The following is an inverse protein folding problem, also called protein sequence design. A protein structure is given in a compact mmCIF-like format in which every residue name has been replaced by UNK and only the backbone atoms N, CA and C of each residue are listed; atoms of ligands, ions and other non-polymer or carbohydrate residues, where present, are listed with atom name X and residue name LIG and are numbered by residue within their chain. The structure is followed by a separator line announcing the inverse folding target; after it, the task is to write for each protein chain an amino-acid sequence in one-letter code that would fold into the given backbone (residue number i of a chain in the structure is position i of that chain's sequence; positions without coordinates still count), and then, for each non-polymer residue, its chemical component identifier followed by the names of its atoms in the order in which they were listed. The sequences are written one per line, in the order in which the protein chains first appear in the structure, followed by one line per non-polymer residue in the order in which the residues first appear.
data_IF_897379796467
#
_entry.id   IF_897379796467
#
_cell.length_a   1.000
_cell.length_b   1.000
_cell.length_c   1.000
_cell.angle_alpha   90.00
_cell.angle_beta   90.00
_cell.angle_gamma   90.00
#
_symmetry.space_group_name_H-M   'P 1'
#
loop_
_entity.id
_entity.type
_entity.pdbx_description
1 polymer ?
#
# COMPACT_ATOMS: atom_id res chain seq x y z
N UNK A 1 14.53 -42.35 -22.59
CA UNK A 1 15.37 -41.33 -23.85
C UNK A 1 14.40 -40.15 -23.29
N UNK A 2 15.16 -39.24 -22.32
CA UNK A 2 14.42 -38.22 -21.98
C UNK A 2 14.30 -36.94 -22.93
N UNK A 3 13.08 -36.37 -23.39
CA UNK A 3 12.35 -34.82 -24.04
C UNK A 3 12.81 -33.59 -22.92
N UNK A 4 14.08 -33.33 -22.67
CA UNK A 4 14.91 -32.19 -23.40
C UNK A 4 13.70 -30.93 -23.72
N UNK A 5 13.35 -30.43 -22.75
CA UNK A 5 12.67 -29.21 -22.80
C UNK A 5 13.98 -28.19 -22.36
N UNK A 6 14.80 -27.81 -23.36
CA UNK A 6 15.22 -26.74 -22.81
C UNK A 6 14.83 -25.28 -23.17
N UNK A 7 15.41 -24.72 -22.45
CA UNK A 7 15.69 -23.24 -22.35
C UNK A 7 14.84 -21.77 -23.25
N UNK A 8 14.11 -21.04 -21.91
CA UNK A 8 14.29 -19.82 -22.85
C UNK A 8 13.22 -18.82 -22.80
N UNK A 9 12.70 -17.99 -21.88
CA UNK A 9 12.33 -16.81 -21.81
C UNK A 9 11.99 -16.58 -20.07
N UNK A 10 12.70 -16.04 -19.46
CA UNK A 10 13.66 -14.89 -19.68
C UNK A 10 12.34 -13.59 -18.61
N UNK A 11 12.05 -13.71 -17.55
CA UNK A 11 12.21 -12.74 -16.64
C UNK A 11 12.70 -12.87 -15.23
N UNK A 12 13.86 -12.58 -15.03
CA UNK A 12 14.37 -12.64 -13.94
C UNK A 12 14.03 -12.01 -13.01
N UNK A 13 13.76 -12.61 -12.16
CA UNK A 13 13.37 -12.80 -10.76
C UNK A 13 13.52 -11.71 -10.02
N UNK A 14 13.88 -10.51 -9.81
CA UNK A 14 14.47 -10.07 -8.56
C UNK A 14 13.76 -10.19 -7.31
N UNK A 15 14.02 -12.01 -6.87
CA UNK A 15 13.81 -11.97 -4.98
C UNK A 15 15.09 -11.71 -4.71
N UNK A 16 14.54 -10.61 -4.15
CA UNK A 16 15.50 -10.16 -2.50
C UNK A 16 14.91 -10.92 -1.79
N UNK A 17 15.44 -12.00 -1.19
CA UNK A 17 15.50 -12.45 -0.07
C UNK A 17 16.01 -12.37 0.82
N UNK A 18 14.38 -11.35 1.82
CA UNK A 18 15.32 -11.22 3.06
C UNK A 18 14.48 -11.68 4.38
N UNK A 19 14.68 -13.34 4.48
CA UNK A 19 14.45 -14.03 5.25
C UNK A 19 14.21 -13.14 6.70
N UNK A 20 13.91 -12.35 7.37
CA UNK A 20 13.79 -12.44 8.59
C UNK A 20 12.11 -12.77 9.36
N UNK A 21 12.02 -13.89 10.22
CA UNK A 21 10.75 -14.34 10.63
C UNK A 21 10.92 -13.18 12.31
N UNK A 22 10.20 -12.99 12.64
CA UNK A 22 9.43 -12.41 14.19
C UNK A 22 9.72 -11.09 14.66
N UNK A 23 8.99 -10.62 15.13
CA UNK A 23 8.50 -9.13 15.88
C UNK A 23 7.85 -7.71 15.51
N UNK A 24 7.01 -7.75 15.12
CA UNK A 24 5.92 -6.40 15.15
C UNK A 24 5.10 -6.31 16.61
N UNK A 25 6.09 -5.91 17.69
CA UNK A 25 5.58 -5.17 18.93
C UNK A 25 6.49 -4.20 18.49
N UNK A 26 6.06 -3.00 18.54
CA UNK A 26 7.11 -1.69 18.50
C UNK A 26 6.31 -0.81 18.66
N UNK A 27 5.30 -0.53 19.70
CA UNK A 27 5.20 0.94 20.37
C UNK A 27 6.74 1.26 21.53
N UNK A 28 7.51 1.86 21.06
CA UNK A 28 8.44 2.91 22.01
C UNK A 28 9.49 3.78 21.06
N UNK A 29 9.32 4.78 21.24
CA UNK A 29 10.30 6.13 20.80
C UNK A 29 11.64 6.20 21.22
N UNK A 30 12.36 5.38 20.34
CA UNK A 30 13.79 5.79 21.00
C UNK A 30 14.33 6.69 19.93
N UNK A 31 15.24 8.16 20.31
CA UNK A 31 15.73 9.06 19.23
C UNK A 31 17.30 8.27 19.41
N UNK A 32 18.06 7.82 17.78
CA UNK A 32 19.32 8.04 18.58
C UNK A 32 20.15 8.60 17.07
N UNK A 33 21.06 10.05 17.05
CA UNK A 33 21.13 10.86 16.29
C UNK A 33 22.65 10.65 15.51
N UNK A 34 23.02 10.82 14.78
CA UNK A 34 24.27 11.09 14.07
C UNK A 34 25.50 9.95 13.50
N UNK A 35 25.71 9.83 12.44
CA UNK A 35 26.38 11.31 11.85
C UNK A 35 26.96 10.29 10.10
N UNK A 36 27.59 11.14 9.02
CA UNK A 36 28.12 10.65 7.84
C UNK A 36 27.65 11.43 6.49
N UNK A 37 27.86 12.52 6.21
CA UNK A 37 28.76 13.08 5.23
C UNK A 37 27.98 12.90 3.44
N UNK A 38 27.92 14.21 3.00
CA UNK A 38 27.95 14.83 2.00
C UNK A 38 26.58 14.72 0.69
N UNK A 39 26.52 15.95 0.53
CA UNK A 39 26.04 16.93 -0.12
C UNK A 39 24.64 16.23 -1.95
N UNK A 40 23.61 17.00 -1.97
CA UNK A 40 23.35 17.33 -2.83
C UNK A 40 22.05 15.39 -3.09
N UNK A 41 21.67 15.42 -1.81
CA UNK A 41 19.95 15.27 -2.79
C UNK A 41 18.68 15.99 -1.63
N UNK A 42 17.84 16.70 -2.42
CA UNK A 42 17.22 16.82 -1.37
C UNK A 42 16.06 15.73 -0.81
N UNK A 43 16.03 15.35 0.61
CA UNK A 43 16.10 14.26 0.77
C UNK A 43 14.55 13.78 0.78
N UNK A 44 14.29 12.83 -0.01
CA UNK A 44 13.22 12.84 -0.16
C UNK A 44 12.44 11.94 1.13
N UNK A 45 11.85 12.40 1.86
CA UNK A 45 11.74 12.37 3.30
C UNK A 45 11.06 11.29 3.50
N UNK A 46 11.97 10.36 4.42
CA UNK A 46 11.22 8.98 4.88
C UNK A 46 9.57 9.04 5.28
N UNK A 47 8.56 8.46 4.68
CA UNK A 47 7.27 8.59 4.92
C UNK A 47 7.14 8.01 6.01
N UNK A 48 7.81 7.15 6.54
CA UNK A 48 7.73 6.57 8.12
C UNK A 48 8.31 7.40 9.19
N UNK A 49 8.87 8.54 8.96
CA UNK A 49 9.31 9.54 9.82
C UNK A 49 8.37 10.63 9.44
N UNK A 50 7.84 10.98 8.80
CA UNK A 50 7.02 12.26 8.72
C UNK A 50 5.49 12.17 8.92
N UNK A 51 5.33 10.67 8.76
CA UNK A 51 3.72 10.16 8.85
C UNK A 51 3.13 9.61 10.05
N UNK A 52 2.00 9.92 10.60
CA UNK A 52 1.38 8.84 11.52
C UNK A 52 1.03 7.57 11.22
N UNK A 53 1.47 6.38 10.98
CA UNK A 53 1.02 5.43 10.66
C UNK A 53 -0.22 4.64 11.82
N UNK A 54 -1.19 4.16 10.83
CA UNK A 54 -2.10 3.18 12.05
C UNK A 54 -2.03 2.10 10.95
N UNK A 55 -2.21 1.29 11.76
CA UNK A 55 -2.81 -0.77 11.60
C UNK A 55 -4.41 -0.60 12.36
N UNK A 56 -5.44 -0.81 10.87
CA UNK A 56 -6.43 -1.10 10.97
C UNK A 56 -6.87 -2.67 10.44
N UNK A 57 -8.23 -2.83 11.00
CA UNK A 57 -7.88 -4.35 10.60
C UNK A 57 -9.40 -4.32 9.06
N UNK A 58 -8.86 -5.13 8.40
CA UNK A 58 -9.92 -5.01 7.58
C UNK A 58 -10.99 -6.17 6.86
N UNK A 59 -11.70 -5.99 6.49
CA UNK A 59 -12.10 -7.49 6.01
C UNK A 59 -11.54 -8.26 5.15
N UNK A 60 -11.48 -9.38 4.46
CA UNK A 60 -11.12 -9.54 3.18
C UNK A 60 -11.53 -9.89 1.88
N UNK A 61 -13.08 -9.37 1.94
CA UNK A 61 -13.69 -8.91 0.84
C UNK A 61 -13.20 -7.37 0.61
N UNK A 62 -13.41 -6.63 1.37
CA UNK A 62 -12.94 -5.50 0.85
C UNK A 62 -11.21 -5.20 0.86
N UNK A 63 -10.42 -6.19 1.40
CA UNK A 63 -9.10 -6.48 1.04
C UNK A 63 -9.34 -6.76 -0.10
N UNK A 64 -9.67 -7.25 -1.06
CA UNK A 64 -9.11 -8.31 -2.08
C UNK A 64 -9.85 -6.81 -3.55
N UNK A 65 -11.25 -6.42 -2.75
CA UNK A 65 -11.65 -4.89 -3.73
C UNK A 65 -10.37 -4.14 -3.90
N UNK A 66 -9.67 -4.00 -2.47
CA UNK A 66 -8.61 -2.86 -2.42
C UNK A 66 -7.14 -3.49 -3.84
N UNK A 67 -7.43 -4.57 -3.52
CA UNK A 67 -6.38 -4.99 -4.54
C UNK A 67 -7.03 -4.66 -6.31
N UNK A 68 -7.86 -5.20 -6.83
CA UNK A 68 -8.39 -4.85 -7.86
C UNK A 68 -8.00 -3.07 -8.44
N UNK A 69 -8.90 -2.49 -7.10
CA UNK A 69 -9.18 -0.76 -7.27
C UNK A 69 -7.62 -0.36 -7.77
N UNK A 70 -6.93 -1.05 -7.00
CA UNK A 70 -5.12 -0.92 -7.63
C UNK A 70 -4.56 -0.63 -8.72
N UNK A 71 -4.90 -2.08 -9.04
CA UNK A 71 -4.48 -2.46 -10.46
C UNK A 71 -5.56 -1.93 -11.42
N UNK A 72 -6.74 -1.91 -11.70
CA UNK A 72 -7.18 -0.77 -12.41
C UNK A 72 -6.73 0.76 -12.71
N UNK A 73 -6.52 1.44 -10.99
CA UNK A 73 -6.28 2.52 -11.37
C UNK A 73 -4.63 2.60 -11.75
N UNK A 74 -3.84 1.47 -11.70
CA UNK A 74 -2.66 2.10 -12.44
C UNK A 74 -2.64 1.80 -14.02
N UNK A 75 -3.92 0.42 -14.32
CA UNK A 75 -4.15 0.40 -15.72
C UNK A 75 -4.75 1.78 -16.24
N UNK A 76 -5.51 2.87 -15.72
CA UNK A 76 -6.16 4.04 -16.23
C UNK A 76 -5.21 4.87 -16.25
N UNK A 77 -4.39 5.11 -15.34
CA UNK A 77 -3.07 6.27 -15.18
C UNK A 77 -2.13 5.62 -16.57
N UNK A 78 -2.05 4.19 -17.11
CA UNK A 78 -1.11 4.13 -17.63
C UNK A 78 -1.42 4.41 -19.09
N UNK A 79 -2.77 4.13 -19.31
CA UNK A 79 -3.79 4.33 -20.55
C UNK A 79 -4.11 5.61 -20.77
N UNK A 80 -3.51 6.67 -19.91
CA UNK A 80 -3.48 7.65 -19.84
C UNK A 80 -1.87 8.46 -20.13
N UNK A 81 -1.20 7.79 -20.24
CA UNK A 81 0.49 8.03 -20.27
C UNK A 81 0.58 8.86 -18.80
N UNK A 82 0.11 8.79 -17.93
CA UNK A 82 0.82 9.34 -16.73
C UNK A 82 1.26 8.10 -15.82
N UNK A 83 2.20 8.37 -15.00
CA UNK A 83 3.18 7.85 -14.55
C UNK A 83 2.27 7.09 -13.25
N UNK A 84 2.62 5.84 -13.24
CA UNK A 84 2.07 4.92 -12.02
C UNK A 84 2.40 5.22 -10.79
N UNK A 85 1.75 4.65 -9.52
CA UNK A 85 1.85 4.96 -8.38
C UNK A 85 2.33 4.06 -7.14
N UNK A 86 2.54 4.29 -5.90
CA UNK A 86 3.19 3.15 -5.33
C UNK A 86 1.74 3.24 -4.08
N UNK A 87 1.89 1.83 -3.30
CA UNK A 87 0.53 1.37 -2.61
C UNK A 87 0.28 1.97 -1.15
N UNK A 88 1.55 2.25 -0.25
CA UNK A 88 2.02 2.29 0.91
C UNK A 88 1.72 4.25 0.35
N UNK A 89 2.42 5.13 -0.24
CA UNK A 89 2.70 6.41 -0.51
C UNK A 89 1.89 6.68 -1.10
N UNK A 90 0.87 6.38 -1.91
CA UNK A 90 -0.33 6.98 -2.32
C UNK A 90 -1.56 6.32 -2.73
N UNK A 91 -2.22 4.91 -3.10
CA UNK A 91 -2.93 3.90 -2.41
C UNK A 91 -3.54 4.33 -1.82
N UNK A 92 -3.43 3.82 -0.64
CA UNK A 92 -3.90 3.84 0.82
C UNK A 92 -4.54 5.43 0.80
N UNK A 93 -3.52 6.41 1.33
CA UNK A 93 -3.88 7.67 1.81
C UNK A 93 -4.97 7.83 0.64
N UNK A 94 -4.82 7.60 -0.67
CA UNK A 94 -5.85 8.28 -1.36
C UNK A 94 -7.30 7.76 -1.33
N UNK A 95 -7.43 6.19 -0.84
CA UNK A 95 -8.64 5.54 -0.75
C UNK A 95 -9.14 6.24 0.62
N UNK A 96 -8.46 6.45 1.29
CA UNK A 96 -8.93 6.57 3.08
C UNK A 96 -9.15 8.25 2.57
N UNK A 97 -8.75 9.42 2.32
CA UNK A 97 -9.10 10.60 1.83
C UNK A 97 -10.82 10.18 0.56
N UNK A 98 -10.61 9.49 -0.36
CA UNK A 98 -12.14 9.50 -0.87
C UNK A 98 -13.25 9.10 0.25
N UNK A 99 -12.94 7.83 1.08
CA UNK A 99 -13.81 7.61 2.18
C UNK A 99 -13.87 8.79 2.94
N UNK A 100 -13.33 9.61 3.52
CA UNK A 100 -13.67 10.81 4.65
C UNK A 100 -14.23 11.73 3.63
N UNK A 101 -14.30 11.82 2.30
CA UNK A 101 -14.88 12.57 1.36
C UNK A 101 -16.46 12.03 0.82
N UNK A 102 -16.85 10.47 0.83
CA UNK A 102 -17.90 9.93 0.75
C UNK A 102 -18.33 10.28 2.37
N UNK A 103 -18.19 9.76 3.07
CA UNK A 103 -18.52 10.00 4.80
C UNK A 103 -18.69 11.11 5.03
N UNK A 104 -18.10 12.72 4.64
CA UNK A 104 -18.71 13.97 5.18
C UNK A 104 -19.98 14.38 4.16
N UNK A 105 -19.93 13.49 3.24
CA UNK A 105 -21.04 13.67 2.07
C UNK A 105 -22.58 13.31 2.65
N UNK A 106 -21.94 12.04 3.41
CA UNK A 106 -23.45 11.16 3.48
C UNK A 106 -24.21 11.35 4.71
N UNK A 107 -25.45 11.08 4.55
CA UNK A 107 -26.44 11.27 6.20
C UNK A 107 -26.96 10.33 6.69
N UNK A 108 -27.26 10.16 7.79
CA UNK A 108 -27.57 9.39 8.91
C UNK A 108 -27.65 8.09 8.55
N UNK A 109 -28.56 7.96 7.07
CA UNK A 109 -29.09 6.56 7.40
C UNK A 109 -28.05 6.24 5.99
N UNK A 110 -27.78 6.58 5.29
CA UNK A 110 -26.60 6.04 4.24
C UNK A 110 -25.47 5.65 4.85
N UNK A 111 -24.82 6.32 6.10
CA UNK A 111 -23.97 5.95 7.53
C UNK A 111 -24.42 4.52 8.14
N UNK A 112 -25.50 4.56 8.56
CA UNK A 112 -26.41 3.05 9.60
C UNK A 112 -26.61 2.14 7.85
N UNK A 113 -26.72 2.45 6.82
CA UNK A 113 -26.77 1.28 5.83
C UNK A 113 -25.67 0.81 5.21
N UNK A 114 -24.09 1.47 5.38
CA UNK A 114 -23.00 0.89 5.24
C UNK A 114 -22.59 0.12 6.20
N UNK A 115 -22.21 0.89 7.54
CA UNK A 115 -22.21 0.12 8.83
C UNK A 115 -23.16 -1.27 9.13
N UNK A 116 -23.94 -1.75 8.47
CA UNK A 116 -24.63 -3.13 8.49
C UNK A 116 -24.25 -4.13 7.62
N UNK A 117 -23.41 -3.23 6.69
CA UNK A 117 -23.33 -4.59 5.34
C UNK A 117 -21.60 -4.67 5.96
N UNK A 118 -20.74 -3.88 6.73
CA UNK A 118 -19.34 -4.08 7.35
C UNK A 118 -19.92 -5.28 8.55
N UNK A 119 -21.20 -5.17 9.23
CA UNK A 119 -20.79 -5.88 10.07
C UNK A 119 -21.82 -7.31 10.43
N UNK A 120 -22.54 -7.58 9.16
CA UNK A 120 -23.10 -8.72 8.57
C UNK A 120 -22.02 -9.84 8.27
N UNK A 121 -20.81 -9.74 8.08
CA UNK A 121 -19.95 -10.59 8.03
C UNK A 121 -19.80 -11.68 9.58
#
# INVERSE_FOLDING_TARGET
MSDDWGDASGIEGNYEDDEEESNEMNETAETNSLNGTNETRKTKTNIKEEWNGRTIYVPDEILDELEDTYLESQLKLRKAGQDEFKKNRHFYPLVVQFGLEALSDADDDEIQTRLAEISDE
#
